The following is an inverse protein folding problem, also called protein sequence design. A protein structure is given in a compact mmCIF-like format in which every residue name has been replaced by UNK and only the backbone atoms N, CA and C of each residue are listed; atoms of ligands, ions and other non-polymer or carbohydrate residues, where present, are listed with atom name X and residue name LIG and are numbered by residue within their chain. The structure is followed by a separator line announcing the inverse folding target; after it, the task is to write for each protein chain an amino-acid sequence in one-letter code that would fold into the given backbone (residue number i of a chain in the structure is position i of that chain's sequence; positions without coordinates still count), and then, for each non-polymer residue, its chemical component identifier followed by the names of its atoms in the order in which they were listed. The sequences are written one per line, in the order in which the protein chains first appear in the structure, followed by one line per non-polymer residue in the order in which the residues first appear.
data_IF_908361952966
#
_entry.id   IF_908361952966
#
_cell.length_a   1.000
_cell.length_b   1.000
_cell.length_c   1.000
_cell.angle_alpha   90.00
_cell.angle_beta   90.00
_cell.angle_gamma   90.00
#
_symmetry.space_group_name_H-M   'P 1'
#
loop_
_entity.id
_entity.type
_entity.pdbx_description
1 polymer ?
#
# COMPACT_ATOMS: atom_id res chain seq x y z
N UNK A 1 -15.23 -17.24 -8.67
CA UNK A 1 -14.34 -15.81 -7.65
C UNK A 1 -15.59 -15.15 -6.91
N UNK A 2 -15.45 -14.70 -5.70
CA UNK A 2 -16.28 -14.24 -5.31
C UNK A 2 -16.30 -12.29 -5.56
N UNK A 3 -16.76 -11.85 -6.96
CA UNK A 3 -16.65 -11.09 -7.85
C UNK A 3 -16.86 -9.34 -6.29
N UNK A 4 -17.91 -9.89 -5.59
CA UNK A 4 -17.93 -8.54 -5.08
C UNK A 4 -17.16 -8.51 -3.83
N UNK A 5 -16.81 -9.47 -3.04
CA UNK A 5 -15.64 -9.36 -1.96
C UNK A 5 -14.06 -8.24 -2.86
N UNK A 6 -13.84 -9.31 -4.64
CA UNK A 6 -13.19 -8.44 -4.64
C UNK A 6 -13.24 -7.30 -5.17
N UNK A 7 -14.11 -6.55 -5.72
CA UNK A 7 -14.42 -5.32 -5.60
C UNK A 7 -14.10 -4.15 -4.34
N UNK A 8 -14.76 -5.04 -3.12
CA UNK A 8 -14.31 -4.29 -2.24
C UNK A 8 -13.43 -4.13 -1.55
N UNK A 9 -12.33 -5.27 -1.48
CA UNK A 9 -10.93 -5.41 -1.18
C UNK A 9 -10.02 -4.25 -2.65
N UNK A 10 -10.35 -4.38 -4.08
CA UNK A 10 -9.52 -3.60 -4.50
C UNK A 10 -9.78 -1.75 -4.64
N UNK A 11 -11.25 -1.34 -3.69
CA UNK A 11 -11.41 -0.12 -3.84
C UNK A 11 -10.83 0.29 -2.75
N UNK A 12 -10.91 -0.89 -1.66
CA UNK A 12 -10.15 -0.39 -0.32
C UNK A 12 -8.49 0.21 -0.44
N UNK A 13 -8.01 -1.12 -1.01
CA UNK A 13 -6.57 -0.90 -1.47
C UNK A 13 -6.02 0.59 -2.42
N UNK A 14 -6.65 0.59 -3.41
CA UNK A 14 -6.57 1.92 -4.04
C UNK A 14 -6.88 3.30 -3.11
N UNK A 15 -8.17 3.19 -2.59
CA UNK A 15 -8.22 4.26 -1.40
C UNK A 15 -7.01 4.23 -0.46
N UNK A 16 -6.29 3.37 0.29
CA UNK A 16 -5.29 3.07 1.20
C UNK A 16 -4.23 3.51 0.67
N UNK A 17 -3.81 2.93 -0.05
CA UNK A 17 -2.72 2.52 -1.08
C UNK A 17 -2.61 4.37 -1.71
N UNK A 18 -3.20 5.12 -2.31
CA UNK A 18 -2.84 6.41 -2.45
C UNK A 18 -2.57 7.48 -1.99
N UNK A 19 -3.26 7.43 -0.49
CA UNK A 19 -3.16 7.74 0.95
C UNK A 19 -1.46 7.87 0.67
N UNK A 20 -1.46 6.45 1.46
CA UNK A 20 0.08 5.81 2.47
C UNK A 20 1.09 6.01 1.03
N UNK A 21 0.85 5.90 0.03
CA UNK A 21 2.34 6.59 -1.18
C UNK A 21 2.32 7.83 -1.07
N UNK A 22 1.10 8.75 -0.81
CA UNK A 22 1.19 10.28 -1.29
C UNK A 22 2.34 10.65 0.25
N UNK A 23 1.80 9.77 1.26
CA UNK A 23 2.45 10.36 2.45
C UNK A 23 3.71 10.38 2.54
N UNK A 24 4.25 8.53 1.97
CA UNK A 24 5.33 8.60 2.09
C UNK A 24 6.48 9.25 1.25
N UNK A 25 6.21 9.19 0.03
CA UNK A 25 6.85 10.17 -1.15
C UNK A 25 7.14 11.66 -0.72
N UNK A 26 5.66 12.20 0.43
CA UNK A 26 6.24 13.78 0.76
C UNK A 26 6.69 13.55 1.92
N UNK A 27 6.78 12.63 3.03
CA UNK A 27 7.59 12.31 3.87
C UNK A 27 9.26 12.32 3.06
N UNK A 28 9.26 11.94 2.47
CA UNK A 28 10.74 11.32 1.78
C UNK A 28 11.12 13.01 1.15
N UNK A 29 10.11 13.46 0.65
CA UNK A 29 10.87 15.07 0.02
C UNK A 29 10.85 15.96 1.51
N UNK A 30 10.38 15.99 2.61
CA UNK A 30 9.98 17.19 3.72
C UNK A 30 11.38 16.82 3.92
N UNK A 31 11.89 15.47 4.30
CA UNK A 31 13.05 15.17 5.13
C UNK A 31 14.36 15.17 4.16
N UNK A 32 14.20 15.15 3.21
CA UNK A 32 15.15 15.70 2.50
C UNK A 32 15.56 16.88 2.18
N UNK A 33 14.08 17.89 2.60
CA UNK A 33 15.12 19.44 2.25
C UNK A 33 14.89 19.87 4.00
N UNK A 34 14.78 19.56 4.73
CA UNK A 34 15.21 20.01 6.34
C UNK A 34 16.19 19.53 6.38
N UNK A 35 16.84 18.67 5.90
CA UNK A 35 18.22 18.12 6.62
C UNK A 35 19.55 18.61 5.41
N UNK A 36 18.95 19.38 4.03
CA UNK A 36 19.73 19.84 2.93
C UNK A 36 20.91 18.51 2.36
N UNK A 37 20.03 17.40 2.22
CA UNK A 37 20.73 15.82 2.08
C UNK A 37 21.35 16.34 0.33
N UNK A 38 20.56 17.23 -0.49
CA UNK A 38 20.94 17.10 -1.76
C UNK A 38 19.95 16.16 -3.05
N UNK A 39 19.59 15.86 -3.78
CA UNK A 39 18.81 15.84 -4.78
C UNK A 39 18.75 13.90 -4.61
N UNK A 40 20.26 13.66 -4.74
CA UNK A 40 20.41 12.30 -4.96
C UNK A 40 19.85 11.69 -3.61
N UNK A 41 20.20 11.84 -2.51
CA UNK A 41 19.38 11.24 -1.38
C UNK A 41 17.93 11.27 -0.81
N UNK A 42 17.54 12.58 -1.34
CA UNK A 42 16.24 12.97 -1.00
C UNK A 42 15.26 11.95 -1.78
N UNK A 43 15.93 11.24 -3.41
CA UNK A 43 15.19 10.44 -3.90
C UNK A 43 15.48 8.92 -3.71
N UNK A 44 16.20 8.70 -3.01
CA UNK A 44 17.10 7.42 -1.88
C UNK A 44 16.03 7.37 -0.90
N UNK A 45 15.69 8.24 -0.11
CA UNK A 45 14.36 8.46 0.89
C UNK A 45 13.16 8.32 0.66
N UNK A 46 12.76 8.93 -0.71
CA UNK A 46 11.55 8.97 -1.43
C UNK A 46 11.16 7.31 -1.73
N UNK A 47 12.75 6.83 -2.49
CA UNK A 47 12.34 5.29 -2.96
C UNK A 47 12.34 4.24 -1.22
N UNK A 48 12.95 4.48 -0.53
CA UNK A 48 12.98 3.88 0.75
C UNK A 48 11.48 3.77 1.14
N UNK A 49 11.25 4.90 1.84
CA UNK A 49 9.77 5.31 1.87
C UNK A 49 8.46 4.61 1.48
N UNK A 50 8.61 4.81 0.04
CA UNK A 50 7.88 4.31 -1.00
C UNK A 50 7.73 2.62 -1.32
N UNK A 51 9.02 1.96 -0.97
CA UNK A 51 9.50 0.17 -0.46
C UNK A 51 9.00 0.06 0.87
N UNK A 52 8.87 1.07 1.83
CA UNK A 52 7.50 0.65 3.10
C UNK A 52 6.10 0.71 2.86
N UNK A 53 5.92 1.97 2.21
CA UNK A 53 4.55 2.07 1.89
C UNK A 53 3.74 0.98 1.16
N UNK A 54 4.97 0.39 0.02
CA UNK A 54 4.53 -0.77 -0.96
C UNK A 54 3.91 -1.95 0.68
N UNK A 55 5.26 -2.56 1.75
CA UNK A 55 5.25 -3.29 2.17
C UNK A 55 3.55 -3.09 3.49
N UNK A 56 3.60 -2.39 3.82
CA UNK A 56 2.16 -1.82 4.41
C UNK A 56 1.33 -2.07 3.56
N UNK A 57 1.26 -1.94 2.27
CA UNK A 57 -0.02 -2.53 1.44
C UNK A 57 0.13 -3.92 1.82
N UNK A 58 0.82 -4.70 1.65
CA UNK A 58 1.05 -6.35 1.34
C UNK A 58 0.76 -7.01 2.45
N UNK A 59 0.92 -5.96 3.70
CA UNK A 59 -0.09 -6.46 4.80
C UNK A 59 -1.70 -6.60 5.30
N UNK A 60 -1.66 -5.14 4.31
CA UNK A 60 -3.25 -5.01 4.36
C UNK A 60 -3.88 -5.79 3.19
N UNK A 61 -2.98 -6.12 2.11
CA UNK A 61 -3.68 -7.08 1.54
C UNK A 61 -3.99 -8.44 2.02
N UNK A 62 -2.91 -9.26 2.65
CA UNK A 62 -3.25 -10.19 3.23
C UNK A 62 -4.14 -10.35 4.19
N UNK A 63 -4.40 -9.19 5.57
CA UNK A 63 -5.48 -9.04 5.95
C UNK A 63 -6.72 -8.95 5.73
N UNK A 64 -7.03 -8.12 4.76
CA UNK A 64 -8.33 -7.81 3.82
C UNK A 64 -8.59 -9.62 2.85
N UNK A 65 -7.77 -10.22 2.48
CA UNK A 65 -8.20 -11.13 1.81
C UNK A 65 -7.97 -12.63 2.98
N UNK A 66 -7.73 -12.12 4.23
CA UNK A 66 -7.80 -13.51 5.14
C UNK A 66 -9.04 -13.42 5.70
N UNK A 67 -9.56 -12.00 5.81
CA UNK A 67 -11.17 -11.65 6.44
C UNK A 67 -12.12 -11.98 5.11
N UNK A 68 -11.45 -11.52 4.72
CA UNK A 68 -12.97 -11.73 3.08
C UNK A 68 -12.44 -12.53 2.06
N UNK A 69 -12.43 -14.27 1.95
CA UNK A 69 -11.92 -14.27 0.92
C UNK A 69 -12.50 -14.53 -0.20
N UNK A 70 -11.15 -14.06 -1.46
CA UNK A 70 -11.56 -14.00 -2.88
C UNK A 70 -12.55 -15.30 -3.92
N UNK A 71 -12.46 -16.43 -3.14
CA UNK A 71 -12.87 -17.89 -3.46
C UNK A 71 -14.08 -18.14 -2.47
N UNK A 72 -15.38 -18.66 -2.60
CA UNK A 72 -15.84 -19.33 -1.99
C UNK A 72 -15.84 -20.97 -1.96
N UNK A 73 -15.40 -21.54 -0.47
CA UNK A 73 -15.06 -22.81 -0.78
C UNK A 73 -16.14 -23.68 -1.49
N UNK A 74 -15.75 -24.81 -2.33
CA UNK A 74 -17.10 -25.39 -3.55
C UNK A 74 -17.55 -26.04 -2.26
N UNK A 75 -18.80 -25.81 -1.75
CA UNK A 75 -20.00 -26.59 -1.78
C UNK A 75 -19.56 -27.87 -1.87
N UNK A 76 -19.35 -28.66 -0.48
CA UNK A 76 -19.48 -30.21 -0.93
C UNK A 76 -20.93 -30.78 -0.41
N UNK A 77 -21.61 -30.40 -1.38
CA UNK A 77 -23.01 -31.04 -1.16
C UNK A 77 -23.07 -32.75 -1.68
#
# INVERSE_FOLDING_TARGET
MNGRNAITIISMMVLVGTEVFAVAIAAGWAIAGIFDLGERVGHVLMGVFSLFAAWVMLQLWRRATSIEPLRSPATHR
#
